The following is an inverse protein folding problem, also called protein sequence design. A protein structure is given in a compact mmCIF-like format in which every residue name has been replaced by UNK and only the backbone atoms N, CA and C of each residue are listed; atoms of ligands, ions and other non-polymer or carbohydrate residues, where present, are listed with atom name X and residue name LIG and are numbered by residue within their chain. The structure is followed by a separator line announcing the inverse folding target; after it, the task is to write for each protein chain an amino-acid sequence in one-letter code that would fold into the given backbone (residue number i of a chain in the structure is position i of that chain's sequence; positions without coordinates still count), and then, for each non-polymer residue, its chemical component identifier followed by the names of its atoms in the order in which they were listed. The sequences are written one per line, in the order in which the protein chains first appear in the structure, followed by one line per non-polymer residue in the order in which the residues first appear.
data_IF_970854907231
#
_entry.id   IF_970854907231
#
_cell.length_a   1.000
_cell.length_b   1.000
_cell.length_c   1.000
_cell.angle_alpha   90.00
_cell.angle_beta   90.00
_cell.angle_gamma   90.00
#
_symmetry.space_group_name_H-M   'P 1'
#
loop_
_entity.id
_entity.type
_entity.pdbx_description
1 polymer ?
#
# COMPACT_ATOMS: atom_id res chain seq x y z
N UNK A 1 4.88 -1.08 4.44
CA UNK A 1 6.32 -1.96 5.16
C UNK A 1 7.55 -1.44 4.96
N UNK A 2 8.34 -1.56 5.52
CA UNK A 2 9.68 -1.86 5.98
C UNK A 2 10.75 -2.46 6.41
N UNK A 3 11.67 -2.75 5.75
CA UNK A 3 12.84 -3.78 6.41
C UNK A 3 14.38 -3.05 5.96
N UNK A 4 14.77 -3.31 7.07
CA UNK A 4 16.31 -2.71 6.77
C UNK A 4 17.38 -3.19 5.69
N UNK A 5 17.38 -4.35 5.39
CA UNK A 5 17.65 -5.39 4.53
C UNK A 5 17.28 -5.81 3.11
N UNK A 6 15.88 -5.37 2.81
CA UNK A 6 15.45 -6.21 1.78
C UNK A 6 14.37 -5.29 1.11
N UNK A 7 13.80 -4.74 0.11
CA UNK A 7 12.69 -4.62 -0.13
C UNK A 7 11.17 -5.52 0.17
N UNK A 8 10.47 -5.18 1.40
CA UNK A 8 9.83 -5.95 1.79
C UNK A 8 8.87 -6.11 1.32
N UNK A 9 7.79 -7.35 0.47
CA UNK A 9 5.85 -7.24 0.22
C UNK A 9 5.92 -7.92 0.95
N UNK A 10 6.03 -9.21 1.80
CA UNK A 10 5.20 -9.88 2.38
C UNK A 10 5.74 -10.57 3.76
N UNK A 11 7.29 -10.29 4.56
CA UNK A 11 7.71 -11.03 5.00
C UNK A 11 8.49 -9.87 6.15
N UNK A 12 7.99 -8.57 6.55
CA UNK A 12 7.92 -7.83 7.11
C UNK A 12 6.51 -7.49 8.12
N UNK A 13 6.85 -7.66 9.53
CA UNK A 13 5.75 -6.71 10.33
C UNK A 13 5.79 -5.63 10.59
N UNK A 14 6.77 -4.77 10.08
CA UNK A 14 7.22 -3.46 10.60
C UNK A 14 6.64 -1.89 9.29
N UNK A 15 5.74 -1.76 10.21
CA UNK A 15 5.30 -0.12 8.97
C UNK A 15 6.08 1.06 9.55
N UNK A 16 6.13 2.29 8.65
CA UNK A 16 6.66 3.59 8.59
C UNK A 16 5.21 4.24 8.46
N UNK A 17 4.80 5.21 9.05
CA UNK A 17 4.03 6.33 8.81
C UNK A 17 5.36 7.48 8.62
N UNK A 18 5.40 7.71 7.04
CA UNK A 18 6.74 8.09 6.47
C UNK A 18 7.27 10.05 6.97
N UNK A 19 5.88 10.74 6.81
CA UNK A 19 5.81 11.88 7.11
C UNK A 19 5.70 12.31 8.69
N UNK A 20 5.52 11.21 9.72
CA UNK A 20 5.31 11.67 11.11
C UNK A 20 6.78 11.01 11.98
N UNK A 21 7.77 10.18 10.78
CA UNK A 21 8.84 9.54 10.97
C UNK A 21 8.79 8.47 12.76
N UNK A 22 7.36 7.92 12.07
CA UNK A 22 6.96 6.43 13.33
C UNK A 22 6.73 5.31 12.38
N UNK A 23 7.82 3.97 13.12
CA UNK A 23 7.96 2.91 12.81
C UNK A 23 6.87 2.56 14.40
N UNK A 24 6.02 1.10 14.09
CA UNK A 24 5.41 0.31 14.28
C UNK A 24 5.22 -1.02 14.34
N UNK A 25 4.78 -2.17 14.90
CA UNK A 25 4.46 -3.43 14.99
C UNK A 25 3.27 -3.36 13.70
N UNK A 26 3.50 -4.15 13.09
CA UNK A 26 1.87 -4.81 12.54
C UNK A 26 0.82 -5.09 13.46
N UNK A 27 0.53 -5.69 14.71
CA UNK A 27 0.31 -6.07 15.96
C UNK A 27 -0.33 -4.79 16.52
N UNK A 28 0.27 -3.62 16.24
CA UNK A 28 -0.64 -2.06 16.98
C UNK A 28 -1.19 -1.56 15.42
N UNK A 29 -1.58 -1.66 14.58
CA UNK A 29 -2.05 -0.78 13.70
C UNK A 29 -3.23 -0.29 13.61
N UNK A 30 -4.26 -1.05 14.99
CA UNK A 30 -5.65 -0.38 15.21
C UNK A 30 -5.07 0.81 16.08
N UNK A 31 -3.69 1.14 16.79
CA UNK A 31 -3.64 2.05 17.63
C UNK A 31 -3.04 3.30 16.78
N UNK A 32 -2.78 2.49 15.47
CA UNK A 32 -2.23 4.12 14.70
C UNK A 32 -3.07 4.18 14.19
N UNK A 33 -3.86 3.28 13.35
CA UNK A 33 -4.91 3.62 12.24
C UNK A 33 -6.28 3.46 12.66
N UNK A 34 -7.28 4.27 11.95
CA UNK A 34 -8.80 3.93 12.64
C UNK A 34 -9.86 4.19 10.63
N UNK A 35 -10.22 3.39 10.91
CA UNK A 35 -11.50 3.78 9.69
C UNK A 35 -12.76 4.39 10.49
N UNK A 36 -13.44 4.43 9.22
CA UNK A 36 -14.84 5.59 9.92
C UNK A 36 -15.66 5.91 8.63
N UNK A 37 -16.75 6.17 8.86
CA UNK A 37 -18.08 5.93 7.86
C UNK A 37 -18.01 7.77 7.34
N UNK A 38 -18.24 8.12 6.07
CA UNK A 38 -18.16 9.29 5.38
C UNK A 38 -19.75 9.37 4.82
N UNK A 39 -20.42 10.82 4.99
CA UNK A 39 -21.92 10.48 4.79
C UNK A 39 -22.49 10.55 3.50
N UNK A 40 -21.11 10.75 2.37
CA UNK A 40 -21.67 9.99 1.05
C UNK A 40 -20.85 9.20 0.30
N UNK A 41 -20.41 8.24 1.05
CA UNK A 41 -19.70 6.81 0.54
C UNK A 41 -20.35 5.90 1.34
N UNK A 42 -20.63 4.66 0.57
CA UNK A 42 -20.66 3.66 1.63
C UNK A 42 -19.16 2.87 1.40
N UNK A 43 -18.15 3.48 1.02
CA UNK A 43 -16.95 2.79 1.83
C UNK A 43 -16.41 3.02 2.76
N UNK A 44 -15.36 2.80 3.45
CA UNK A 44 -14.90 3.24 4.80
C UNK A 44 -13.53 3.90 4.45
N UNK A 45 -13.20 4.98 4.81
CA UNK A 45 -12.04 5.89 5.14
C UNK A 45 -11.06 5.22 6.02
N UNK A 46 -9.60 5.69 5.64
CA UNK A 46 -8.91 5.12 7.12
C UNK A 46 -7.95 7.01 7.35
N UNK A 47 -7.72 6.82 8.65
CA UNK A 47 -6.87 8.31 8.78
C UNK A 47 -6.06 7.60 10.33
N UNK A 48 -4.70 8.32 10.37
CA UNK A 48 -4.25 8.33 11.30
C UNK A 48 -4.86 8.89 12.45
N UNK A 49 -4.99 7.79 13.51
CA UNK A 49 -5.74 8.11 14.60
C UNK A 49 -5.43 9.22 15.55
N UNK A 50 -4.11 9.23 15.77
CA UNK A 50 -3.82 10.47 16.40
C UNK A 50 -3.54 12.07 16.05
N UNK A 51 -3.64 12.47 14.33
CA UNK A 51 -3.74 13.66 14.38
C UNK A 51 -4.56 13.79 12.83
N UNK A 52 -5.65 12.60 13.44
CA UNK A 52 -6.87 12.82 11.62
C UNK A 52 -6.41 13.08 10.18
N UNK A 53 -5.33 13.19 10.22
CA UNK A 53 -4.74 13.42 9.01
C UNK A 53 -4.96 11.71 7.80
N UNK A 54 -4.70 12.25 7.01
CA UNK A 54 -5.55 10.77 5.91
C UNK A 54 -4.01 9.85 5.48
N UNK A 55 -4.37 8.94 5.24
CA UNK A 55 -3.49 7.92 4.70
C UNK A 55 -3.34 7.69 3.43
N UNK A 56 -1.58 7.70 2.66
CA UNK A 56 -1.54 7.20 1.92
C UNK A 56 -0.58 6.28 1.51
N UNK A 57 -1.01 4.65 0.77
CA UNK A 57 -0.33 3.64 0.82
C UNK A 57 -0.54 3.39 -0.82
N UNK A 58 0.92 2.83 -1.19
CA UNK A 58 1.25 2.76 -2.84
C UNK A 58 2.20 2.55 -2.91
N UNK A 59 2.98 2.15 -4.27
CA UNK A 59 3.79 1.52 -5.12
C UNK A 59 4.77 2.51 -4.91
N UNK A 60 4.21 3.92 -4.85
CA UNK A 60 4.88 4.95 -4.54
C UNK A 60 5.77 5.75 -3.01
N UNK A 61 4.79 5.02 -2.24
CA UNK A 61 4.76 5.12 -0.49
C UNK A 61 6.01 3.83 -0.44
N UNK A 62 5.60 2.69 -1.13
CA UNK A 62 7.03 1.56 -0.91
C UNK A 62 8.53 2.17 -1.23
N UNK A 63 8.41 2.92 -2.68
CA UNK A 63 9.48 3.46 -3.24
C UNK A 63 10.85 3.92 -2.55
N UNK A 64 9.42 5.06 -1.84
CA UNK A 64 10.07 5.94 -0.83
C UNK A 64 10.80 5.44 0.57
N UNK A 65 9.66 4.51 0.87
CA UNK A 65 9.94 3.91 2.43
C UNK A 65 11.38 2.88 1.94
N UNK A 66 11.79 2.13 0.81
CA UNK A 66 12.47 1.08 0.99
C UNK A 66 13.61 1.22 -0.40
N UNK A 67 13.89 2.68 -0.78
CA UNK A 67 14.42 2.68 -2.62
C UNK A 67 15.67 2.00 -2.42
N UNK A 68 16.35 2.16 -1.21
CA UNK A 68 17.62 1.60 -1.45
C UNK A 68 17.68 -0.14 -1.64
N UNK A 69 16.41 -0.50 -1.71
CA UNK A 69 16.51 -2.20 -1.71
C UNK A 69 15.97 -2.67 -3.22
N UNK A 70 15.47 -1.44 -3.85
CA UNK A 70 15.46 -1.63 -5.25
C UNK A 70 17.08 -2.25 -5.85
N UNK A 71 16.68 -3.07 -7.43
CA UNK A 71 17.51 -3.50 -7.88
C UNK A 71 18.09 -2.31 -8.62
N UNK A 72 19.27 -2.37 -9.50
CA UNK A 72 20.27 -1.77 -9.86
C UNK A 72 19.73 -1.29 -10.67
N UNK A 73 18.73 -2.38 -11.64
CA UNK A 73 18.22 -1.86 -13.04
C UNK A 73 16.91 -1.31 -12.97
N UNK A 74 16.19 -1.68 -11.75
CA UNK A 74 14.74 -0.55 -11.06
C UNK A 74 15.55 0.51 -10.88
N UNK A 75 16.55 0.70 -10.14
CA UNK A 75 16.87 2.24 -10.25
C UNK A 75 17.40 3.13 -11.16
N UNK A 76 17.87 2.67 -11.82
CA UNK A 76 18.33 3.01 -13.57
C UNK A 76 17.14 3.33 -13.68
N UNK A 77 16.03 2.58 -14.43
CA UNK A 77 15.13 2.49 -14.71
C UNK A 77 14.06 4.00 -14.17
N UNK A 78 14.43 4.18 -13.15
CA UNK A 78 13.66 4.62 -12.42
C UNK A 78 13.64 6.41 -12.51
N UNK A 79 15.51 6.73 -11.90
CA UNK A 79 16.14 7.78 -13.12
C UNK A 79 15.82 8.24 -13.98
N UNK A 80 16.06 7.30 -14.99
CA UNK A 80 16.16 7.40 -16.91
C UNK A 80 14.00 7.88 -16.46
N UNK A 81 13.22 7.46 -15.95
CA UNK A 81 11.73 8.27 -15.60
C UNK A 81 11.36 9.43 -15.03
N UNK A 82 12.51 10.11 -14.33
CA UNK A 82 12.23 11.37 -13.58
C UNK A 82 11.39 10.84 -12.56
N UNK A 83 11.60 9.90 -12.21
CA UNK A 83 11.29 9.35 -10.38
C UNK A 83 12.71 9.28 -9.11
N UNK A 84 11.94 9.62 -8.46
CA UNK A 84 13.74 9.71 -7.23
C UNK A 84 12.86 9.46 -5.72
N UNK A 85 13.84 9.43 -5.04
CA UNK A 85 13.30 9.25 -3.54
C UNK A 85 12.53 10.07 -3.13
N UNK A 86 12.02 10.50 -2.03
CA UNK A 86 10.70 11.51 -1.44
C UNK A 86 9.88 12.08 -2.17
N UNK A 87 9.81 11.51 -3.68
CA UNK A 87 8.49 11.87 -4.56
C UNK A 87 6.99 11.65 -3.67
N UNK A 88 6.78 12.82 -3.93
CA UNK A 88 5.42 13.23 -2.82
C UNK A 88 4.25 13.58 -3.89
N UNK A 89 4.34 13.69 -5.72
CA UNK A 89 3.11 13.52 -6.53
C UNK A 89 2.57 12.12 -6.93
N UNK A 90 1.33 12.29 -5.93
CA UNK A 90 0.46 11.10 -6.68
C UNK A 90 0.34 10.48 -7.81
N UNK A 91 0.66 11.80 -8.61
CA UNK A 91 0.06 11.48 -10.18
C UNK A 91 1.39 10.21 -10.81
N UNK A 92 2.68 10.26 -10.58
CA UNK A 92 3.72 9.52 -10.33
C UNK A 92 3.16 8.16 -9.90
N UNK A 93 2.25 7.28 -9.35
CA UNK A 93 2.20 6.16 -8.60
C UNK A 93 2.01 5.24 -9.57
N UNK A 94 1.45 5.56 -10.89
CA UNK A 94 1.61 4.60 -11.70
C UNK A 94 2.67 4.34 -12.66
N UNK A 95 3.55 5.15 -12.28
CA UNK A 95 5.18 5.18 -12.84
C UNK A 95 5.93 4.20 -11.44
N UNK A 96 5.64 4.25 -10.68
CA UNK A 96 6.63 3.99 -9.38
C UNK A 96 6.09 2.17 -9.17
N UNK A 97 4.42 1.86 -9.79
CA UNK A 97 4.22 0.60 -10.21
C UNK A 97 4.59 -0.23 -11.16
N UNK A 98 5.08 0.59 -12.80
CA UNK A 98 5.80 -0.02 -13.75
C UNK A 98 7.01 -0.34 -12.76
N UNK A 99 8.03 0.77 -12.10
CA UNK A 99 9.32 0.46 -11.92
C UNK A 99 9.31 -1.16 -10.53
N UNK A 100 8.13 -1.10 -9.83
CA UNK A 100 8.24 -1.95 -9.33
C UNK A 100 8.07 -3.41 -10.30
N UNK A 101 7.08 -3.78 -10.75
CA UNK A 101 6.87 -4.87 -12.07
C UNK A 101 8.27 -5.06 -12.38
N UNK A 102 9.17 -3.87 -12.90
CA UNK A 102 10.30 -4.36 -13.47
C UNK A 102 11.24 -4.72 -12.11
N UNK A 103 11.23 -4.65 -11.14
CA UNK A 103 11.97 -4.78 -9.86
C UNK A 103 11.38 -6.59 -9.55
N UNK A 104 9.77 -6.65 -9.49
CA UNK A 104 9.47 -8.15 -9.11
C UNK A 104 10.11 -9.20 -10.02
N UNK A 105 9.86 -8.74 -11.38
CA UNK A 105 10.41 -9.80 -12.35
C UNK A 105 12.09 -9.83 -12.27
N UNK A 106 12.59 -9.02 -12.39
CA UNK A 106 13.99 -9.38 -12.36
C UNK A 106 14.32 -10.44 -10.73
N UNK A 107 13.73 -10.43 -9.99
CA UNK A 107 13.56 -10.94 -8.46
C UNK A 107 13.05 -12.40 -8.99
N UNK A 108 11.90 -12.43 -9.68
CA UNK A 108 10.90 -13.87 -9.94
C UNK A 108 12.17 -14.61 -10.77
N UNK A 109 12.56 -13.72 -11.89
CA UNK A 109 13.81 -14.60 -12.35
C UNK A 109 15.29 -15.37 -11.56
N UNK A 110 15.26 -14.77 -10.45
CA UNK A 110 16.29 -14.98 -9.40
C UNK A 110 15.79 -16.05 -8.97
N UNK A 111 14.31 -16.11 -8.14
CA UNK A 111 13.86 -17.29 -7.26
C UNK A 111 13.42 -18.50 -8.25
N UNK A 112 13.23 -18.38 -9.57
CA UNK A 112 13.21 -19.40 -10.81
C UNK A 112 14.43 -19.74 -10.87
N UNK A 113 16.03 -19.15 -10.91
CA UNK A 113 17.27 -19.74 -11.56
C UNK A 113 17.60 -20.85 -10.21
N UNK A 114 17.01 -20.40 -8.84
CA UNK A 114 17.51 -20.89 -7.30
C UNK A 114 16.48 -22.10 -7.60
N UNK A 115 15.53 -22.11 -7.45
CA UNK A 115 14.27 -23.24 -7.35
C UNK A 115 14.51 -24.49 -8.98
N UNK A 116 15.22 -23.91 -9.68
CA UNK A 116 15.50 -24.84 -10.42
C UNK A 116 16.92 -25.95 -10.53
N UNK A 117 17.32 -25.48 -9.35
CA UNK A 117 19.15 -26.00 -9.24
C UNK A 117 18.56 -27.02 -8.20
N UNK A 118 17.02 -27.36 -7.53
CA UNK A 118 16.54 -28.27 -6.49
C UNK A 118 16.61 -28.18 -5.15
N UNK A 119 16.95 -26.92 -5.19
CA UNK A 119 17.36 -26.24 -3.55
C UNK A 119 15.56 -25.79 -3.07
N UNK A 120 15.01 -26.47 -2.72
CA UNK A 120 14.11 -26.18 -1.32
C UNK A 120 13.20 -27.34 -1.05
N UNK A 121 12.73 -27.42 0.23
CA UNK A 121 11.77 -28.33 0.61
C UNK A 121 10.21 -28.29 0.05
N UNK A 122 9.56 -28.64 -0.05
CA UNK A 122 8.28 -28.43 -1.07
C UNK A 122 7.53 -29.27 -0.12
N UNK A 123 7.87 -29.54 1.24
CA UNK A 123 6.75 -30.23 2.43
C UNK A 123 6.10 -29.21 3.32
N UNK A 124 4.72 -29.28 3.00
CA UNK A 124 4.13 -28.74 3.99
C UNK A 124 4.17 -28.65 5.31
N UNK A 125 4.42 -27.65 6.36
CA UNK A 125 4.93 -27.41 7.55
C UNK A 125 3.73 -27.77 8.28
N UNK A 126 4.07 -28.69 8.87
CA UNK A 126 2.77 -28.73 9.90
C UNK A 126 2.21 -28.06 11.16
N UNK A 127 1.46 -27.88 11.15
CA UNK A 127 0.60 -26.90 12.13
C UNK A 127 -0.33 -27.46 13.22
N UNK A 128 -0.49 -26.86 14.60
CA UNK A 128 -2.08 -27.36 15.19
C UNK A 128 -2.84 -26.21 15.37
N UNK A 129 -3.94 -26.62 14.82
CA UNK A 129 -5.01 -26.10 15.04
C UNK A 129 -5.17 -24.97 16.88
N UNK A 130 -5.87 -23.65 17.08
CA UNK A 130 -5.82 -24.07 18.74
C UNK A 130 -6.19 -22.27 18.40
N UNK A 131 -6.93 -21.74 19.78
CA UNK A 131 -7.76 -20.41 19.63
C UNK A 131 -6.57 -19.39 19.94
N UNK A 132 -6.66 -18.14 19.49
CA UNK A 132 -6.01 -17.01 19.38
C UNK A 132 -6.09 -16.41 18.29
N UNK A 133 -5.41 -15.30 18.65
CA UNK A 133 -5.60 -14.05 17.59
C UNK A 133 -3.70 -13.83 16.87
N UNK A 134 -4.62 -13.68 15.66
CA UNK A 134 -3.66 -13.66 14.46
C UNK A 134 -3.18 -12.34 13.83
N UNK A 135 -2.00 -11.75 13.62
CA UNK A 135 -1.94 -10.61 12.89
C UNK A 135 -1.75 -10.54 11.49
N UNK A 136 -1.68 -10.40 10.58
CA UNK A 136 -0.84 -10.32 9.56
C UNK A 136 -0.47 -9.30 8.34
N UNK A 137 0.09 -9.24 7.86
CA UNK A 137 0.11 -7.91 6.25
C UNK A 137 0.67 -8.12 5.28
N UNK A 138 0.50 -7.62 4.38
CA UNK A 138 1.14 -7.92 3.11
C UNK A 138 0.86 -6.35 2.35
N UNK A 139 2.15 -6.50 1.47
CA UNK A 139 1.79 -5.48 0.59
C UNK A 139 1.48 -5.91 -0.80
N UNK A 140 0.03 -5.37 -0.69
CA UNK A 140 -0.99 -5.14 -2.19
C UNK A 140 -0.28 -4.55 -3.66
N UNK A 141 -0.43 -4.67 -4.43
CA UNK A 141 -0.45 -3.51 -5.73
C UNK A 141 -0.76 -2.04 -5.25
N UNK A 142 -1.92 -2.16 -4.65
CA UNK A 142 -2.53 -0.51 -4.03
C UNK A 142 -2.14 -0.09 -2.68
N UNK A 143 -0.88 -0.85 -2.28
CA UNK A 143 -0.66 -0.47 -0.64
C UNK A 143 -0.83 -1.60 0.33
N UNK A 144 -0.40 -1.39 1.38
CA UNK A 144 -0.61 -2.35 2.84
C UNK A 144 -1.60 -2.76 2.85
N UNK A 145 -2.42 -3.73 2.90
CA UNK A 145 -3.41 -4.94 3.28
C UNK A 145 -2.97 -5.40 5.09
N UNK A 146 -3.93 -4.62 5.65
CA UNK A 146 -4.05 -5.92 7.01
C UNK A 146 -5.13 -6.87 7.32
N UNK A 147 -4.46 -7.54 7.81
CA UNK A 147 -5.44 -8.96 8.84
C UNK A 147 -5.01 -9.27 10.05
N UNK A 148 -6.38 -9.27 10.99
CA UNK A 148 -6.46 -9.40 12.62
C UNK A 148 -7.48 -10.60 12.76
N UNK A 149 -7.37 -11.53 12.59
CA UNK A 149 -8.06 -12.52 12.79
C UNK A 149 -7.84 -13.16 14.40
N UNK A 150 -9.49 -13.59 14.90
CA UNK A 150 -9.53 -14.05 15.93
C UNK A 150 -10.31 -15.52 15.95
N UNK A 151 -9.61 -16.85 16.60
CA UNK A 151 -10.01 -17.52 16.41
C UNK A 151 -10.36 -18.99 17.35
N UNK A 152 -11.11 -19.33 17.39
CA UNK A 152 -11.48 -20.53 18.35
C UNK A 152 -10.70 -21.75 18.36
N UNK A 153 -10.86 -22.82 19.54
CA UNK A 153 -9.63 -24.23 19.70
C UNK A 153 -10.04 -25.24 18.33
N UNK A 154 -11.34 -24.85 17.85
CA UNK A 154 -11.70 -25.67 16.59
C UNK A 154 -11.02 -24.94 15.27
N UNK A 155 -10.36 -23.85 15.20
CA UNK A 155 -9.59 -23.05 13.87
C UNK A 155 -11.17 -22.06 13.52
N UNK A 156 -12.38 -21.94 14.01
CA UNK A 156 -12.99 -20.83 13.33
C UNK A 156 -13.16 -19.66 14.15
N UNK A 157 -13.38 -18.78 12.89
CA UNK A 157 -13.06 -17.48 13.18
C UNK A 157 -14.05 -16.72 13.91
N UNK A 158 -13.74 -16.12 15.08
CA UNK A 158 -14.69 -15.72 15.98
C UNK A 158 -15.02 -13.79 15.44
N UNK A 159 -13.80 -13.60 15.09
CA UNK A 159 -13.58 -12.09 14.91
C UNK A 159 -12.61 -11.76 13.54
N UNK A 160 -13.20 -10.86 12.72
CA UNK A 160 -11.84 -10.30 11.38
C UNK A 160 -12.10 -8.79 11.06
N UNK A 161 -10.97 -8.04 11.42
CA UNK A 161 -10.45 -6.88 11.29
C UNK A 161 -9.42 -6.80 9.67
N UNK A 162 -10.19 -6.31 9.12
CA UNK A 162 -9.23 -5.95 7.64
C UNK A 162 -9.15 -4.72 7.28
N UNK A 163 -8.34 -3.98 7.38
CA UNK A 163 -7.71 -2.65 6.60
C UNK A 163 -6.93 -2.90 5.06
N UNK A 164 -8.10 -2.60 4.33
CA UNK A 164 -7.71 -2.48 2.92
C UNK A 164 -6.62 -1.21 2.32
N UNK A 165 -5.98 -1.40 0.83
CA UNK A 165 -5.19 -0.16 0.98
C UNK A 165 -6.29 0.77 0.26
N UNK A 166 -7.36 0.55 -0.60
CA UNK A 166 -8.27 1.44 -0.77
C UNK A 166 -9.19 2.30 0.42
N UNK A 167 -9.50 1.80 1.26
CA UNK A 167 -10.16 2.26 2.32
C UNK A 167 -8.83 3.09 2.89
N UNK A 168 -7.06 3.01 3.17
CA UNK A 168 -6.62 3.95 3.46
C UNK A 168 -6.53 5.39 1.87
N UNK A 169 -6.87 4.84 1.23
CA UNK A 169 -5.92 5.90 0.26
C UNK A 169 -7.07 6.79 -0.30
N UNK A 170 -8.68 6.40 0.59
CA UNK A 170 -9.73 7.42 -0.20
C UNK A 170 -9.83 8.78 0.25
N UNK A 171 -9.52 9.18 1.77
CA UNK A 171 -9.29 10.33 2.36
C UNK A 171 -7.73 10.95 1.54
N UNK A 172 -6.84 10.15 1.00
CA UNK A 172 -6.02 11.41 0.50
C UNK A 172 -6.39 11.66 -1.13
N UNK A 173 -7.02 10.80 -1.88
CA UNK A 173 -7.91 10.88 -3.15
C UNK A 173 -8.96 11.86 -3.00
N UNK A 174 -9.56 11.97 -2.01
CA UNK A 174 -10.13 13.67 -1.95
C UNK A 174 -9.54 14.50 -2.08
N UNK A 175 -8.84 14.53 -0.54
CA UNK A 175 -7.98 15.62 -0.24
C UNK A 175 -7.18 16.30 -1.75
N UNK A 176 -6.44 15.42 -2.20
CA UNK A 176 -5.72 15.74 -3.46
C UNK A 176 -6.32 16.24 -4.71
N UNK A 177 -7.86 15.61 -4.74
CA UNK A 177 -9.13 15.76 -5.71
C UNK A 177 -9.43 17.20 -5.47
N UNK A 178 -9.67 17.87 -4.75
CA UNK A 178 -9.83 18.99 -4.49
C UNK A 178 -8.98 20.17 -4.34
N UNK A 179 -7.98 19.89 -3.93
CA UNK A 179 -6.76 20.82 -4.05
C UNK A 179 -6.23 20.57 -5.59
N UNK A 180 -6.32 19.81 -6.40
CA UNK A 180 -6.33 19.60 -7.85
C UNK A 180 -7.42 20.85 -8.64
N UNK A 181 -8.92 20.49 -8.12
CA UNK A 181 -9.55 21.16 -8.76
C UNK A 181 -9.72 22.54 -8.13
N UNK A 182 -9.17 23.03 -7.45
CA UNK A 182 -9.01 24.35 -7.12
C UNK A 182 -7.74 24.84 -7.46
N UNK A 183 -6.76 24.82 -7.44
CA UNK A 183 -5.48 25.07 -8.80
C UNK A 183 -5.78 25.34 -10.04
N UNK A 184 -6.65 24.59 -10.68
CA UNK A 184 -7.00 24.63 -11.50
C UNK A 184 -8.22 25.21 -12.70
N UNK A 185 -8.80 25.25 -11.23
CA UNK A 185 -9.95 26.46 -11.95
C UNK A 185 -9.55 27.93 -11.08
N UNK A 186 -8.39 28.28 -10.47
CA UNK A 186 -7.61 29.25 -10.26
C UNK A 186 -6.57 29.53 -11.08
N UNK A 187 -6.15 29.28 -12.27
CA UNK A 187 -5.47 28.82 -13.90
C UNK A 187 -6.73 28.83 -14.62
N UNK A 188 -8.45 29.40 -14.33
CA UNK A 188 -9.19 29.58 -15.30
C UNK A 188 -9.10 28.66 -16.70
N UNK A 189 -9.10 27.34 -15.99
CA UNK A 189 -8.94 25.90 -17.02
C UNK A 189 -10.23 25.77 -17.54
N UNK A 190 -10.69 24.84 -18.53
CA UNK A 190 -11.98 24.87 -18.90
C UNK A 190 -12.42 23.69 -18.04
N UNK A 191 -13.60 23.40 -17.84
CA UNK A 191 -14.12 22.23 -17.21
C UNK A 191 -13.72 20.68 -17.90
N UNK A 192 -13.66 20.81 -19.12
CA UNK A 192 -12.96 19.65 -19.76
C UNK A 192 -11.80 18.92 -19.50
N UNK A 193 -10.71 19.84 -19.32
CA UNK A 193 -9.63 20.12 -18.85
C UNK A 193 -9.59 19.42 -17.46
N UNK A 194 -10.16 19.98 -16.46
CA UNK A 194 -10.37 19.69 -15.38
C UNK A 194 -10.77 18.03 -14.86
N UNK A 195 -11.84 17.63 -15.94
CA UNK A 195 -12.24 16.38 -15.94
C UNK A 195 -11.45 15.19 -16.73
N UNK A 196 -10.61 15.64 -17.17
CA UNK A 196 -9.74 15.37 -17.57
C UNK A 196 -8.30 14.66 -16.85
N UNK A 197 -7.94 16.02 -15.83
CA UNK A 197 -6.90 15.70 -14.99
C UNK A 197 -7.22 14.90 -13.38
N UNK A 198 -8.51 15.02 -13.06
CA UNK A 198 -9.10 14.37 -12.28
C UNK A 198 -9.10 13.05 -12.36
N UNK A 199 -9.38 12.29 -13.66
CA UNK A 199 -9.46 11.05 -14.45
C UNK A 199 -7.92 10.54 -14.08
N UNK A 200 -7.16 11.42 -14.60
CA UNK A 200 -5.78 10.98 -14.65
C UNK A 200 -5.08 11.05 -13.25
N UNK A 201 -5.70 10.98 -12.53
CA UNK A 201 -5.06 11.14 -10.47
C UNK A 201 -6.08 9.98 -10.39
N UNK A 202 -7.15 10.08 -10.33
CA UNK A 202 -8.09 8.87 -10.05
C UNK A 202 -7.11 7.47 -10.54
N UNK A 203 -7.25 7.67 -11.67
CA UNK A 203 -5.87 6.11 -12.27
C UNK A 203 -4.84 6.07 -11.41
N UNK A 204 -4.28 7.18 -11.29
CA UNK A 204 -2.64 7.07 -10.51
C UNK A 204 -3.16 6.72 -9.12
N UNK A 205 -4.22 6.37 -8.55
CA UNK A 205 -4.55 6.09 -6.91
C UNK A 205 -5.14 4.50 -7.39
N UNK A 206 -5.52 4.35 -8.36
CA UNK A 206 -6.03 2.33 -8.70
C UNK A 206 -6.80 2.15 -7.52
N UNK A 207 -8.54 2.89 -7.30
CA UNK A 207 -9.05 2.89 -6.69
C UNK A 207 -9.79 1.45 -6.49
N UNK A 208 -9.79 0.48 -5.81
CA UNK A 208 -10.95 -0.89 -5.82
C UNK A 208 -12.14 -0.28 -4.80
N UNK A 209 -12.86 0.48 -5.14
CA UNK A 209 -14.02 0.53 -4.33
C UNK A 209 -14.84 -0.35 -3.18
N UNK A 210 -15.32 -1.49 -4.08
CA UNK A 210 -15.46 -2.86 -3.52
C UNK A 210 -14.76 -3.64 -2.52
N UNK A 211 -13.23 -2.88 -2.53
CA UNK A 211 -12.23 -3.54 -1.57
C UNK A 211 -12.57 -3.03 -0.17
N UNK A 212 -13.44 -1.45 -0.12
CA UNK A 212 -13.17 -0.60 0.47
C UNK A 212 -14.82 -0.55 0.99
N UNK A 213 -15.88 -1.53 0.83
CA UNK A 213 -17.57 -1.81 1.19
C UNK A 213 -17.40 -2.90 1.70
N UNK A 214 -17.59 -3.06 3.06
CA UNK A 214 -17.32 -4.14 4.23
C UNK A 214 -18.47 -3.50 5.45
#
# INVERSE_FOLDING_TARGET
MVEDDYYPVQSSNTLELIDEHVRFDAHDFESYLEEYEVPHSGALFTRVKATGKPVFTSALSRLNASWDHLSQEAKFASAKAGLRPEEKNPMKNNLAQAIEILDALIRCAGICRELAKGEGDSKPVPFEVRAGIGVGMSEAPRGVVFHKLEFDDEGRVLHASIITPTSQNLASLEADTRHLVEVLVEAGLDEGYIRSEIAKLVRAYDPCLSCSVH
#
